data_IF_318045136041
#
_entry.id   IF_318045136041
#
_cell.length_a   1.000
_cell.length_b   1.000
_cell.length_c   1.000
_cell.angle_alpha   90.00
_cell.angle_beta   90.00
_cell.angle_gamma   90.00
#
_symmetry.space_group_name_H-M   'P 1'
#
loop_
_entity.id
_entity.type
_entity.pdbx_description
1 polymer ?
#
# COMPACT_ATOMS: atom_id res chain seq x y z
N UNK A 1 -12.84 -16.42 -11.43
CA UNK A 1 -12.96 -15.48 -11.50
C UNK A 1 -12.97 -14.63 -10.24
N UNK A 2 -13.33 -14.53 -9.26
CA UNK A 2 -13.41 -13.88 -7.65
C UNK A 2 -12.44 -14.50 -6.98
N UNK A 3 -11.57 -15.43 -7.47
CA UNK A 3 -10.66 -16.10 -6.61
C UNK A 3 -9.59 -15.23 -6.01
N UNK A 4 -9.14 -14.08 -6.47
CA UNK A 4 -7.72 -13.22 -5.88
C UNK A 4 -8.58 -12.16 -4.93
N UNK A 5 -9.74 -11.58 -4.91
CA UNK A 5 -10.62 -11.15 -4.51
C UNK A 5 -11.32 -11.33 -2.98
N UNK A 6 -11.68 -13.05 -3.38
CA UNK A 6 -11.91 -13.34 -2.00
C UNK A 6 -10.74 -14.02 -1.34
N UNK A 7 -9.39 -14.43 -1.68
CA UNK A 7 -8.71 -14.89 -1.15
C UNK A 7 -7.62 -13.40 -0.24
N UNK A 8 -7.75 -12.37 -1.33
CA UNK A 8 -7.68 -11.02 -0.20
C UNK A 8 -8.25 -10.46 0.64
N UNK A 9 -9.98 -10.98 0.29
CA UNK A 9 -10.84 -10.60 1.71
C UNK A 9 -10.49 -11.24 2.70
N UNK A 10 -10.23 -12.44 2.50
CA UNK A 10 -10.41 -13.57 3.93
C UNK A 10 -8.95 -13.10 4.71
N UNK A 11 -7.82 -12.05 4.08
CA UNK A 11 -7.04 -12.39 4.91
C UNK A 11 -6.74 -10.60 5.43
N UNK A 12 -7.72 -9.73 4.97
CA UNK A 12 -7.90 -8.34 5.46
C UNK A 12 -8.83 -7.91 6.53
N UNK A 13 -8.62 -6.94 7.18
CA UNK A 13 -9.31 -6.50 8.47
C UNK A 13 -10.60 -6.85 8.47
N UNK A 14 -11.12 -6.41 7.02
CA UNK A 14 -12.90 -6.30 7.03
C UNK A 14 -13.21 -8.25 7.09
N UNK A 15 -12.32 -9.23 7.19
CA UNK A 15 -12.57 -10.70 6.55
C UNK A 15 -14.10 -10.97 7.15
N UNK A 16 -14.73 -10.75 8.05
CA UNK A 16 -16.21 -10.76 8.86
C UNK A 16 -17.30 -9.75 8.14
N UNK A 17 -16.81 -8.78 7.46
CA UNK A 17 -18.16 -7.98 7.13
C UNK A 17 -18.29 -8.44 6.03
N UNK A 18 -19.76 -8.84 5.48
CA UNK A 18 -20.44 -9.77 4.24
C UNK A 18 -19.91 -8.77 3.19
N UNK A 19 -19.76 -9.14 1.78
CA UNK A 19 -19.14 -8.47 0.56
C UNK A 19 -20.62 -7.52 0.59
N UNK A 20 -22.53 -7.90 0.58
CA UNK A 20 -23.09 -6.93 0.26
C UNK A 20 -23.02 -6.06 0.45
N UNK A 21 -22.82 -5.77 2.27
CA UNK A 21 -22.03 -4.50 3.14
C UNK A 21 -21.68 -3.43 2.17
N UNK A 22 -20.91 -3.86 1.46
CA UNK A 22 -19.94 -2.83 0.70
C UNK A 22 -20.30 -2.94 -0.76
N UNK A 23 -20.43 -4.02 -1.32
CA UNK A 23 -21.06 -3.81 -2.96
C UNK A 23 -22.38 -3.33 -3.16
N UNK A 24 -23.11 -3.16 -2.39
CA UNK A 24 -24.87 -3.31 -2.73
C UNK A 24 -25.61 -2.33 -1.30
N UNK A 25 -25.46 -2.52 -0.24
CA UNK A 25 -25.83 -1.71 1.07
C UNK A 25 -27.22 -1.38 0.78
N UNK A 26 -27.10 -0.51 1.86
CA UNK A 26 -28.97 -0.13 2.06
C UNK A 26 -29.21 0.46 0.90
N UNK A 27 -31.13 0.24 0.59
CA UNK A 27 -31.39 1.12 -0.43
C UNK A 27 -31.89 0.62 -1.52
N UNK A 28 -32.88 0.71 -1.58
CA UNK A 28 -33.66 0.12 -3.21
C UNK A 28 -32.66 0.28 -4.25
N UNK A 29 -32.53 1.78 -4.02
CA UNK A 29 -32.02 1.88 -5.90
C UNK A 29 -30.44 1.21 -5.95
N UNK A 30 -29.92 0.95 -4.80
CA UNK A 30 -28.03 0.37 -5.23
C UNK A 30 -28.54 -1.21 -5.13
N UNK A 31 -29.83 -1.42 -4.78
CA UNK A 31 -29.97 -2.96 -4.63
C UNK A 31 -30.06 -3.50 -6.05
N UNK A 32 -31.14 -2.34 -7.23
CA UNK A 32 -31.47 -2.59 -8.50
C UNK A 32 -30.15 -2.41 -9.19
N UNK A 33 -29.58 -1.33 -9.23
CA UNK A 33 -27.79 -1.08 -9.86
C UNK A 33 -27.12 -2.32 -9.62
N UNK A 34 -26.76 -3.11 -8.29
CA UNK A 34 -26.28 -4.23 -8.32
C UNK A 34 -26.99 -5.63 -9.10
N UNK A 35 -28.13 -5.72 -8.95
CA UNK A 35 -28.44 -6.33 -9.95
C UNK A 35 -28.38 -6.52 -11.16
N UNK A 36 -28.23 -5.45 -12.05
CA UNK A 36 -28.29 -5.15 -13.61
C UNK A 36 -26.37 -5.37 -13.53
N UNK A 37 -25.98 -4.37 -12.92
CA UNK A 37 -24.35 -5.25 -12.70
C UNK A 37 -23.98 -6.45 -12.64
N UNK A 38 -24.66 -7.17 -11.69
CA UNK A 38 -24.96 -9.01 -11.66
C UNK A 38 -24.82 -9.36 -12.90
N UNK A 39 -26.47 -9.24 -13.47
CA UNK A 39 -26.43 -9.60 -15.13
C UNK A 39 -25.44 -9.73 -16.10
N UNK A 40 -24.55 -8.63 -16.30
CA UNK A 40 -23.62 -8.16 -17.42
C UNK A 40 -22.43 -9.69 -16.77
N UNK A 41 -22.19 -9.25 -15.30
CA UNK A 41 -21.31 -10.01 -14.91
C UNK A 41 -21.90 -11.88 -15.21
N UNK A 42 -22.55 -12.28 -14.91
CA UNK A 42 -22.85 -13.47 -15.34
C UNK A 42 -22.76 -13.67 -16.91
N UNK A 43 -23.05 -12.95 -17.55
CA UNK A 43 -22.72 -12.76 -19.35
C UNK A 43 -21.13 -13.00 -19.78
N UNK A 44 -20.72 -11.88 -18.86
CA UNK A 44 -19.21 -12.19 -19.05
C UNK A 44 -18.30 -13.03 -18.69
N UNK A 45 -18.84 -13.55 -17.91
CA UNK A 45 -18.18 -14.88 -16.88
C UNK A 45 -18.78 -16.47 -17.69
N UNK A 46 -20.43 -16.38 -18.28
CA UNK A 46 -20.33 -17.30 -19.41
C UNK A 46 -19.83 -17.73 -20.31
N UNK A 47 -19.53 -16.42 -21.44
CA UNK A 47 -18.80 -16.30 -22.86
C UNK A 47 -17.21 -16.41 -22.18
N UNK A 48 -16.93 -16.24 -21.25
CA UNK A 48 -15.36 -15.73 -20.87
C UNK A 48 -15.11 -14.62 -21.15
N UNK A 49 -15.49 -13.38 -21.20
CA UNK A 49 -15.54 -11.70 -21.99
C UNK A 49 -14.73 -11.28 -20.89
N UNK A 50 -14.29 -11.60 -20.02
CA UNK A 50 -14.38 -10.46 -18.77
C UNK A 50 -12.74 -10.18 -18.92
N UNK A 51 -12.09 -8.94 -18.53
CA UNK A 51 -10.66 -8.79 -18.02
C UNK A 51 -9.55 -9.41 -17.58
N UNK A 52 -8.83 -9.59 -17.74
CA UNK A 52 -7.42 -9.81 -16.74
C UNK A 52 -6.80 -8.81 -17.18
N UNK A 53 -5.78 -8.61 -15.70
CA UNK A 53 -6.80 -8.77 -14.67
C UNK A 53 -8.36 -7.39 -14.80
N UNK A 54 -9.25 -8.00 -13.67
CA UNK A 54 -10.44 -6.80 -13.79
C UNK A 54 -10.34 -5.85 -13.18
N UNK A 55 -10.56 -4.23 -14.66
CA UNK A 55 -10.58 -2.87 -13.81
C UNK A 55 -10.79 -2.47 -12.51
N UNK A 56 -9.76 -1.60 -12.18
CA UNK A 56 -10.12 -0.54 -11.11
C UNK A 56 -9.91 0.72 -11.26
N UNK A 57 -10.20 1.78 -11.00
CA UNK A 57 -11.31 1.76 -9.59
C UNK A 57 -13.00 1.38 -10.34
N UNK A 58 -14.03 0.36 -9.90
CA UNK A 58 -15.00 0.23 -10.21
C UNK A 58 -16.13 1.43 -10.25
N UNK A 59 -17.12 1.47 -11.06
CA UNK A 59 -17.25 3.03 -11.35
C UNK A 59 -18.23 2.86 -10.75
N UNK A 60 -19.27 1.88 -10.44
CA UNK A 60 -20.80 1.99 -10.02
C UNK A 60 -21.14 1.28 -7.99
N UNK A 61 -19.54 1.41 -7.71
CA UNK A 61 -19.19 1.54 -6.00
C UNK A 61 -20.47 2.44 -5.89
N UNK A 62 -21.09 2.18 -4.13
CA UNK A 62 -21.44 3.25 -3.68
C UNK A 62 -20.26 4.30 -2.97
N UNK A 63 -20.93 5.72 -2.74
CA UNK A 63 -19.82 6.47 -2.19
C UNK A 63 -19.35 6.25 -0.76
N UNK A 64 -18.26 6.47 -0.71
CA UNK A 64 -17.13 5.87 0.62
C UNK A 64 -17.74 6.00 1.54
N UNK A 65 -18.47 7.64 1.71
CA UNK A 65 -18.89 7.89 3.04
C UNK A 65 -19.97 7.29 3.44
N UNK A 66 -20.95 6.22 2.62
CA UNK A 66 -22.32 6.37 2.69
C UNK A 66 -21.65 4.52 3.57
N UNK A 67 -20.52 4.28 2.64
CA UNK A 67 -20.38 3.02 3.32
C UNK A 67 -19.66 2.76 4.59
N UNK A 68 -18.36 3.45 4.35
CA UNK A 68 -16.94 3.44 5.41
C UNK A 68 -18.01 4.15 6.64
N UNK A 69 -18.66 5.21 6.58
CA UNK A 69 -19.10 6.18 7.99
C UNK A 69 -20.18 5.32 8.74
N UNK A 70 -20.61 4.11 7.95
CA UNK A 70 -21.84 3.09 9.28
C UNK A 70 -20.85 2.73 10.21
N UNK A 71 -19.55 2.91 10.34
CA UNK A 71 -19.25 1.91 11.00
C UNK A 71 -17.59 2.61 11.51
N UNK A 72 -17.33 3.48 11.01
CA UNK A 72 -15.83 3.93 10.63
C UNK A 72 -16.15 5.57 10.98
N UNK A 73 -16.45 6.33 12.39
CA UNK A 73 -16.95 7.90 12.12
C UNK A 73 -15.55 8.83 12.42
N UNK A 74 -15.22 9.73 11.44
CA UNK A 74 -14.38 10.48 11.23
C UNK A 74 -14.07 11.07 12.29
N UNK A 75 -14.34 11.63 13.41
CA UNK A 75 -14.52 12.30 14.33
C UNK A 75 -14.24 11.78 15.45
N UNK A 76 -13.72 9.76 15.39
CA UNK A 76 -13.00 9.08 15.86
C UNK A 76 -11.65 9.25 15.81
N UNK A 77 -11.55 9.53 14.46
CA UNK A 77 -9.99 9.23 14.45
C UNK A 77 -8.79 10.79 14.93
N UNK A 78 -8.55 10.59 16.07
CA UNK A 78 -8.20 11.22 17.27
C UNK A 78 -6.91 9.88 17.34
N UNK A 79 -5.62 10.58 17.84
CA UNK A 79 -4.94 10.04 18.48
C UNK A 79 -3.56 9.48 17.53
N UNK A 80 -3.00 8.46 17.84
CA UNK A 80 -1.78 8.11 17.37
C UNK A 80 -1.59 6.45 17.37
N UNK A 81 -1.11 6.06 16.45
CA UNK A 81 -1.03 4.65 16.20
C UNK A 81 0.68 4.12 16.10
N UNK A 82 0.88 3.26 17.18
CA UNK A 82 2.63 2.77 17.07
C UNK A 82 2.25 1.65 15.84
N UNK A 83 3.27 1.89 15.21
CA UNK A 83 3.73 0.53 14.10
C UNK A 83 5.29 0.16 14.05
N UNK A 84 5.23 -0.73 14.40
CA UNK A 84 6.96 -1.82 14.72
C UNK A 84 7.02 -2.82 12.86
N UNK A 85 7.81 -2.22 12.55
CA UNK A 85 8.30 -3.26 11.29
C UNK A 85 9.61 -3.74 11.39
N UNK A 86 9.74 -4.98 11.39
CA UNK A 86 11.30 -5.52 10.88
C UNK A 86 11.16 -5.47 9.69
N UNK A 87 12.61 -5.45 8.76
CA UNK A 87 12.74 -5.52 7.38
C UNK A 87 14.23 -6.63 7.87
N UNK A 88 14.15 -7.24 6.65
CA UNK A 88 15.37 -8.17 6.31
C UNK A 88 16.23 -7.73 5.01
N UNK A 89 17.45 -7.49 5.16
CA UNK A 89 18.33 -7.04 4.07
C UNK A 89 18.40 -8.47 3.48
N UNK A 90 18.70 -7.93 2.26
CA UNK A 90 18.66 -9.00 0.44
C UNK A 90 20.87 -9.29 0.76
N UNK A 91 21.13 -9.56 2.05
CA UNK A 91 22.21 -9.71 2.31
C UNK A 91 22.73 -11.57 2.91
N UNK A 92 23.51 -12.05 2.61
CA UNK A 92 24.37 -13.41 3.32
C UNK A 92 22.97 -13.71 4.80
N UNK A 93 23.46 -12.74 5.94
CA UNK A 93 23.22 -13.16 6.76
C UNK A 93 21.60 -13.00 7.18
N UNK A 94 20.88 -11.85 5.76
CA UNK A 94 19.53 -11.85 6.55
C UNK A 94 19.67 -10.78 7.22
N UNK A 95 20.64 -9.60 7.23
CA UNK A 95 20.18 -8.80 8.47
C UNK A 95 19.25 -7.97 8.85
N UNK A 96 18.77 -8.28 10.22
CA UNK A 96 17.63 -7.74 10.76
C UNK A 96 17.95 -5.97 10.86
N UNK A 97 16.73 -5.28 10.38
CA UNK A 97 16.57 -3.53 10.38
C UNK A 97 15.26 -3.07 10.65
N UNK A 98 14.88 -2.91 12.19
CA UNK A 98 13.33 -2.38 13.14
C UNK A 98 13.38 -1.15 12.60
N UNK A 99 12.17 -0.20 12.28
CA UNK A 99 11.73 0.67 12.16
C UNK A 99 10.38 0.69 13.27
N UNK A 100 10.18 1.70 13.99
CA UNK A 100 9.13 1.91 15.17
C UNK A 100 8.68 3.33 14.70
N UNK A 101 7.22 3.45 13.50
CA UNK A 101 6.78 4.97 13.94
C UNK A 101 5.39 5.35 14.45
N UNK A 102 5.82 6.12 15.45
CA UNK A 102 4.57 6.39 15.56
C UNK A 102 3.55 7.32 14.80
N UNK A 103 2.22 6.85 13.83
CA UNK A 103 1.85 7.42 13.13
C UNK A 103 0.31 8.28 14.20
N UNK A 104 0.66 9.35 13.22
CA UNK A 104 -0.37 10.73 13.77
C UNK A 104 -1.64 10.00 12.60
N UNK A 105 -2.67 9.65 13.60
CA UNK A 105 -3.88 9.42 12.76
C UNK A 105 -4.61 10.81 12.83
N UNK A 106 -5.00 11.37 13.69
CA UNK A 106 -5.64 12.55 13.98
C UNK A 106 -4.85 13.46 15.14
N UNK A 107 -5.95 14.44 15.71
CA UNK A 107 -5.25 15.24 16.77
C UNK A 107 -4.63 14.69 18.04
N UNK A 108 -3.82 14.76 18.89
CA UNK A 108 -3.89 14.06 20.13
C UNK A 108 -4.81 13.86 21.21
N UNK A 109 -5.59 15.21 20.98
CA UNK A 109 -6.81 15.18 21.62
C UNK A 109 -7.89 15.84 20.98
N UNK A 110 -9.16 15.48 21.36
CA UNK A 110 -10.65 16.05 20.15
C UNK A 110 -10.33 17.37 20.38
N UNK A 111 -9.67 18.17 19.88
CA UNK A 111 -9.55 19.58 19.72
C UNK A 111 -9.98 20.25 18.25
N UNK A 112 -11.47 20.76 18.38
CA UNK A 112 -11.99 21.57 17.15
C UNK A 112 -10.55 22.11 16.98
N UNK A 113 -10.36 21.97 15.54
CA UNK A 113 -9.63 22.72 14.78
C UNK A 113 -7.68 22.76 14.41
N UNK A 114 -6.96 21.74 15.04
CA UNK A 114 -5.94 21.06 15.16
C UNK A 114 -6.00 20.15 14.00
N UNK A 115 -5.32 20.86 12.94
CA UNK A 115 -4.68 20.65 11.81
C UNK A 115 -3.77 19.55 11.99
N UNK A 116 -3.72 18.16 12.19
CA UNK A 116 -2.57 17.39 12.64
C UNK A 116 -3.59 15.70 12.23
N UNK A 117 -2.60 15.03 11.71
CA UNK A 117 -2.33 13.84 11.22
C UNK A 117 -3.01 13.45 10.40
N UNK A 118 -3.20 12.30 9.56
CA UNK A 118 -3.18 11.61 8.29
C UNK A 118 -4.75 12.15 7.75
N UNK A 119 -5.88 11.53 8.77
CA UNK A 119 -7.04 12.21 8.49
C UNK A 119 -7.46 13.06 8.27
N UNK A 120 -6.94 14.22 8.29
CA UNK A 120 -7.06 15.77 8.47
C UNK A 120 -7.52 16.06 6.80
N UNK A 121 -7.21 15.56 6.19
CA UNK A 121 -7.87 15.55 4.72
C UNK A 121 -9.41 15.55 4.34
N UNK A 122 -9.85 14.48 5.36
CA UNK A 122 -11.56 14.50 5.59
C UNK A 122 -12.38 14.91 6.79
N UNK A 123 -11.51 15.92 7.26
CA UNK A 123 -12.34 16.78 8.47
C UNK A 123 -13.44 17.71 7.66
N UNK A 124 -14.29 17.54 8.51
CA UNK A 124 -15.41 18.11 8.50
C UNK A 124 -15.25 19.79 8.06
N UNK A 125 -14.14 20.58 8.50
CA UNK A 125 -13.94 21.75 8.37
C UNK A 125 -13.30 22.04 7.18
N UNK A 126 -13.00 21.18 6.55
CA UNK A 126 -11.66 21.22 5.19
C UNK A 126 -12.43 20.32 3.96
N UNK A 127 -12.19 21.17 2.94
CA UNK A 127 -12.41 20.65 1.64
C UNK A 127 -11.57 20.15 0.89
N UNK A 128 -10.54 19.22 0.16
CA UNK A 128 -9.81 18.86 -0.77
C UNK A 128 -10.22 18.26 -1.78
N UNK A 129 -9.98 18.88 -3.01
CA UNK A 129 -10.29 18.35 -4.18
C UNK A 129 -8.98 18.06 -5.25
N UNK A 130 -8.97 17.51 -6.12
CA UNK A 130 -7.86 16.67 -6.64
C UNK A 130 -8.54 16.87 -8.22
N UNK A 131 -7.49 16.67 -8.97
CA UNK A 131 -7.42 15.96 -10.58
C UNK A 131 -6.80 15.33 -10.66
N UNK A 132 -6.59 14.06 -10.79
CA UNK A 132 -5.89 12.96 -11.56
C UNK A 132 -6.31 12.71 -13.17
N UNK A 133 -5.09 12.42 -13.91
CA UNK A 133 -4.35 12.26 -14.94
C UNK A 133 -4.11 10.78 -15.17
N UNK A 134 -4.58 9.79 -14.48
CA UNK A 134 -3.89 8.80 -14.57
C UNK A 134 -5.61 8.00 -13.91
N UNK A 135 -5.73 6.70 -14.67
CA UNK A 135 -6.86 5.81 -14.34
C UNK A 135 -6.53 5.37 -12.85
N UNK A 136 -5.66 4.90 -12.41
CA UNK A 136 -4.85 4.93 -11.43
C UNK A 136 -5.10 5.49 -9.96
N UNK A 137 -5.23 6.53 -10.63
CA UNK A 137 -4.78 8.20 -9.68
C UNK A 137 -3.48 8.27 -8.96
N UNK A 138 -2.25 8.01 -9.46
CA UNK A 138 -1.51 7.98 -9.34
C UNK A 138 -0.59 8.99 -9.43
N UNK A 139 -1.03 9.66 -10.21
CA UNK A 139 -0.25 11.02 -10.78
C UNK A 139 -1.60 12.21 -10.86
N UNK A 140 -1.19 13.04 -9.90
CA UNK A 140 -2.29 14.56 -8.89
C UNK A 140 -1.81 15.57 -9.91
N UNK A 141 -2.21 16.29 -10.54
CA UNK A 141 -0.91 17.11 -10.63
C UNK A 141 -1.83 18.55 -10.66
N UNK A 142 -3.06 18.83 -9.56
CA UNK A 142 -3.59 19.41 -9.49
C UNK A 142 -4.42 19.17 -8.00
N UNK A 143 -4.72 20.47 -6.75
CA UNK A 143 -4.87 20.43 -5.51
C UNK A 143 -6.10 21.62 -5.21
N UNK A 144 -6.59 21.41 -4.85
CA UNK A 144 -7.59 22.68 -4.06
C UNK A 144 -7.42 22.52 -3.07
N UNK A 145 -7.23 23.32 -1.77
CA UNK A 145 -7.53 23.37 -0.95
C UNK A 145 -8.83 24.65 -0.07
N UNK A 146 -9.75 24.04 0.48
CA UNK A 146 -10.80 25.59 0.99
C UNK A 146 -10.84 24.49 2.25
N UNK A 147 -10.78 25.80 3.14
CA UNK A 147 -11.47 25.79 4.35
C UNK A 147 -12.83 26.80 4.83
N UNK A 148 -13.71 24.97 4.92
CA UNK A 148 -14.60 25.85 5.17
C UNK A 148 -15.53 26.70 6.16
N UNK A 149 -15.07 26.91 7.36
CA UNK A 149 -14.86 28.36 8.06
C UNK A 149 -14.80 29.50 7.70
N UNK A 150 -13.47 29.58 6.88
CA UNK A 150 -13.33 30.69 6.81
C UNK A 150 -12.99 31.40 5.31
N UNK A 151 -13.31 30.22 4.31
CA UNK A 151 -13.53 30.11 2.89
C UNK A 151 -12.55 30.54 2.37
N UNK A 152 -11.08 30.72 2.79
CA UNK A 152 -10.15 30.53 2.58
C UNK A 152 -9.51 29.37 1.59
N UNK A 153 -8.99 29.24 0.46
CA UNK A 153 -8.68 28.60 -0.52
C UNK A 153 -7.30 28.39 -1.15
N UNK A 154 -6.95 27.45 -1.23
CA UNK A 154 -5.46 27.57 -1.69
C UNK A 154 -5.03 26.55 -3.03
N UNK A 155 -4.71 26.50 -4.02
CA UNK A 155 -5.10 25.89 -5.51
C UNK A 155 -2.76 25.73 -5.18
N UNK A 156 -3.04 24.37 -5.73
CA UNK A 156 -1.42 23.77 -5.68
C UNK A 156 -1.22 23.21 -6.92
N UNK A 157 -0.56 23.33 -7.76
CA UNK A 157 -0.04 22.54 -9.05
C UNK A 157 1.03 21.99 -8.83
N UNK A 158 1.19 20.97 -9.77
CA UNK A 158 2.89 20.02 -9.55
C UNK A 158 3.67 21.07 -10.32
N UNK A 159 4.36 21.23 -9.98
CA UNK A 159 5.79 22.62 -10.40
C UNK A 159 5.96 21.86 -12.34
N UNK A 160 6.51 19.97 -12.20
CA UNK A 160 7.01 19.32 -12.70
C UNK A 160 5.94 18.75 -14.06
N UNK A 161 4.58 18.86 -13.70
CA UNK A 161 3.27 18.21 -14.64
C UNK A 161 2.82 19.36 -14.12
N UNK A 162 2.33 20.54 -14.63
CA UNK A 162 1.48 21.40 -14.36
C UNK A 162 -0.08 20.75 -15.10
N UNK A 163 -0.79 20.59 -14.88
CA UNK A 163 -1.99 20.79 -15.27
C UNK A 163 -2.57 21.48 -16.87
N UNK A 164 -1.84 22.72 -17.21
CA UNK A 164 -2.41 23.78 -17.71
C UNK A 164 -3.54 23.90 -17.84
N UNK A 165 -4.72 24.21 -19.26
CA UNK A 165 -6.38 24.49 -18.83
C UNK A 165 -6.86 23.63 -17.92
N UNK A 166 -7.40 24.13 -17.00
CA UNK A 166 -8.27 23.24 -15.50
C UNK A 166 -9.79 23.56 -16.09
N UNK A 167 -10.02 24.28 -17.41
CA UNK A 167 -11.40 24.22 -17.90
C UNK A 167 -12.00 22.53 -18.15
N UNK A 168 -11.06 22.20 -19.34
CA UNK A 168 -11.01 20.96 -19.67
C UNK A 168 -10.83 19.31 -18.92
N UNK A 169 -10.60 20.16 -17.81
CA UNK A 169 -10.59 18.76 -16.42
C UNK A 169 -12.00 19.17 -15.37
N UNK A 170 -12.49 20.05 -15.72
CA UNK A 170 -13.85 20.79 -14.15
C UNK A 170 -14.72 19.93 -14.00
N UNK A 171 -15.40 18.57 -14.76
CA UNK A 171 -15.72 17.49 -14.80
C UNK A 171 -15.26 16.23 -13.94
N UNK A 172 -13.61 16.56 -14.11
CA UNK A 172 -12.80 15.27 -13.27
C UNK A 172 -12.46 15.74 -11.85
N UNK A 173 -12.89 17.04 -11.23
CA UNK A 173 -12.36 17.44 -9.96
C UNK A 173 -13.19 16.62 -9.48
N UNK A 174 -12.44 15.94 -8.02
CA UNK A 174 -12.83 14.81 -6.91
C UNK A 174 -12.24 15.80 -5.85
N UNK A 175 -13.61 15.47 -5.12
CA UNK A 175 -13.46 15.56 -3.48
C UNK A 175 -12.88 14.31 -2.94
N UNK A 176 -11.67 14.32 -1.98
CA UNK A 176 -11.10 13.46 -1.46
C UNK A 176 -12.18 12.80 -0.47
N UNK A 177 -12.07 11.68 -0.21
CA UNK A 177 -12.18 10.30 0.46
C UNK A 177 -11.77 9.27 1.09
N UNK A 178 -11.99 8.73 1.65
CA UNK A 178 -11.84 7.45 1.86
C UNK A 178 -11.55 6.60 0.87
N UNK A 179 -11.35 6.21 0.00
CA UNK A 179 -11.17 5.78 -1.09
C UNK A 179 -10.17 6.27 -1.89
N UNK A 180 -9.76 7.51 -1.75
CA UNK A 180 -8.42 8.30 -2.29
C UNK A 180 -7.45 7.55 -1.77
N UNK A 181 -7.47 6.85 -0.30
CA UNK A 181 -5.75 6.72 0.32
C UNK A 181 -6.49 5.21 0.59
N UNK A 182 -7.51 4.66 1.30
CA UNK A 182 -7.63 2.95 1.12
C UNK A 182 -8.68 2.69 -0.12
N UNK A 183 -7.90 2.92 -1.09
CA UNK A 183 -8.25 2.50 -2.09
C UNK A 183 -8.42 0.84 -2.66
N UNK A 184 -8.20 0.17 -1.83
CA UNK A 184 -7.86 -1.21 -1.47
C UNK A 184 -8.19 -1.71 -0.24
N UNK A 185 -9.63 -1.40 0.50
CA UNK A 185 -9.69 -1.75 2.05
C UNK A 185 -9.67 -3.52 2.08
N UNK A 186 -10.38 -3.98 1.21
CA UNK A 186 -10.18 -5.65 1.55
C UNK A 186 -9.50 -6.39 0.50
N UNK A 187 -9.28 -6.07 -0.63
CA UNK A 187 -8.54 -6.73 -1.49
C UNK A 187 -6.91 -5.71 -2.20
N UNK A 188 -6.12 -6.16 -0.57
CA UNK A 188 -5.13 -5.40 -1.09
C UNK A 188 -4.03 -6.71 -1.42
N UNK A 189 -3.39 -6.79 -2.63
CA UNK A 189 -2.40 -7.62 -2.80
C UNK A 189 -0.86 -7.08 -2.44
N UNK A 190 -0.40 -7.95 -1.15
CA UNK A 190 0.78 -7.02 -0.69
C UNK A 190 2.14 -7.03 -1.73
N UNK A 191 2.70 -6.30 -0.94
CA UNK A 191 3.99 -6.70 -2.08
C UNK A 191 5.12 -7.68 -1.44
N UNK A 192 6.00 -8.49 -2.35
CA UNK A 192 6.57 -9.55 -1.63
C UNK A 192 7.51 -9.15 -0.54
N UNK A 193 7.76 -7.94 -0.36
CA UNK A 193 8.96 -7.43 0.74
C UNK A 193 8.51 -7.73 1.96
N UNK A 194 7.07 -6.88 2.25
CA UNK A 194 6.39 -7.34 3.11
C UNK A 194 5.83 -8.97 3.83
N UNK A 195 5.56 -9.29 2.70
CA UNK A 195 4.94 -11.45 2.93
C UNK A 195 6.20 -12.09 3.48
N UNK A 196 7.22 -11.52 2.76
CA UNK A 196 8.57 -12.36 2.87
C UNK A 196 8.99 -12.49 4.16
N UNK A 197 9.18 -10.62 4.89
CA UNK A 197 10.17 -10.28 5.84
C UNK A 197 8.94 -10.62 6.76
N UNK A 198 7.53 -11.30 7.08
CA UNK A 198 6.77 -11.09 8.14
C UNK A 198 6.75 -13.24 8.02
N UNK A 199 6.94 -13.41 7.23
CA UNK A 199 7.51 -14.87 6.95
C UNK A 199 8.45 -15.60 7.65
N UNK A 200 9.54 -14.67 7.27
CA UNK A 200 11.03 -14.71 8.29
C UNK A 200 10.68 -14.41 9.75
N UNK A 201 9.75 -13.14 9.95
CA UNK A 201 9.63 -12.45 11.19
C UNK A 201 8.88 -13.86 12.44
N UNK A 202 7.95 -14.12 11.37
CA UNK A 202 7.05 -15.95 11.98
C UNK A 202 8.18 -16.85 12.35
N UNK A 203 9.51 -16.71 11.34
CA UNK A 203 9.76 -18.19 12.05
C UNK A 203 9.62 -19.29 10.91
N UNK A 204 8.39 -18.86 10.08
CA UNK A 204 7.85 -19.78 8.78
C UNK A 204 9.16 -20.02 7.41
N UNK A 205 9.61 -19.11 7.43
CA UNK A 205 11.38 -19.05 7.20
C UNK A 205 12.04 -18.87 7.78
N UNK A 206 13.45 -19.60 7.60
CA UNK A 206 14.14 -19.31 8.81
C UNK A 206 15.24 -18.63 8.26
N UNK A 207 15.52 -17.30 8.95
CA UNK A 207 16.80 -16.44 8.64
C UNK A 207 18.23 -17.07 8.74
N UNK A 208 17.87 -18.38 9.48
CA UNK A 208 19.84 -18.76 9.06
C UNK A 208 19.79 -19.81 7.78
N UNK A 209 18.97 -19.58 7.01
CA UNK A 209 19.08 -19.80 5.62
C UNK A 209 19.53 -18.99 5.02
N UNK A 210 21.20 -18.90 4.92
CA UNK A 210 22.19 -18.14 3.93
C UNK A 210 21.25 -17.21 2.35
N UNK A 211 21.28 -15.66 2.54
CA UNK A 211 20.76 -15.60 1.64
C UNK A 211 19.48 -15.60 1.11
N UNK A 212 18.46 -15.93 2.03
CA UNK A 212 17.43 -16.49 1.54
C UNK A 212 16.19 -15.44 1.02
N UNK A 213 16.22 -14.15 2.09
CA UNK A 213 15.49 -12.72 1.71
C UNK A 213 15.89 -12.44 0.00
N UNK A 214 16.72 -12.88 -0.32
CA UNK A 214 17.89 -12.13 -2.06
C UNK A 214 16.96 -13.25 -2.34
N UNK A 215 16.97 -14.19 -2.33
CA UNK A 215 17.16 -15.64 -3.49
C UNK A 215 15.09 -15.13 -3.05
N UNK A 216 14.24 -15.40 -2.42
CA UNK A 216 13.08 -14.77 -2.42
C UNK A 216 12.66 -14.03 -3.41
N UNK A 217 13.13 -12.56 -2.88
CA UNK A 217 12.77 -11.50 -3.75
C UNK A 217 13.00 -12.07 -5.76
N UNK A 218 14.38 -12.69 -5.95
CA UNK A 218 14.41 -12.77 -7.19
C UNK A 218 13.68 -13.86 -7.34
N UNK A 219 12.94 -14.90 -6.98
CA UNK A 219 11.92 -15.87 -7.21
C UNK A 219 10.47 -14.94 -7.32
N UNK A 220 10.56 -14.22 -6.43
CA UNK A 220 9.05 -13.54 -6.84
C UNK A 220 8.90 -12.47 -7.60
N UNK A 221 10.34 -11.94 -8.57
CA UNK A 221 10.26 -11.26 -9.58
C UNK A 221 10.02 -11.91 -10.77
N UNK A 222 9.86 -13.01 -11.05
CA UNK A 222 9.72 -13.88 -12.01
C UNK A 222 8.09 -13.99 -12.58
N UNK A 223 7.85 -13.89 -13.96
CA UNK A 223 6.62 -14.09 -14.19
C UNK A 223 6.07 -15.04 -14.67
N UNK A 224 5.29 -15.93 -14.07
CA UNK A 224 4.43 -17.14 -14.30
C UNK A 224 2.71 -16.89 -14.96
N UNK A 225 2.56 -17.83 -15.73
CA UNK A 225 1.48 -18.28 -16.38
C UNK A 225 0.43 -18.64 -15.78
N UNK A 226 0.80 -19.94 -14.83
CA UNK A 226 0.18 -20.37 -14.08
C UNK A 226 0.69 -20.45 -12.13
N UNK A 227 -0.25 -20.81 -11.60
CA UNK A 227 0.15 -21.26 -10.36
C UNK A 227 0.56 -22.41 -10.19
N UNK A 228 0.37 -23.60 -11.04
CA UNK A 228 1.28 -24.41 -10.87
C UNK A 228 2.87 -24.41 -11.30
N UNK A 229 3.08 -23.50 -12.42
CA UNK A 229 4.42 -23.30 -12.52
C UNK A 229 5.11 -22.38 -11.65
N UNK A 230 4.29 -21.48 -11.02
CA UNK A 230 5.33 -21.20 -10.14
C UNK A 230 5.58 -21.69 -8.58
N UNK A 231 4.33 -22.71 -8.19
CA UNK A 231 4.87 -23.78 -7.23
C UNK A 231 6.01 -24.47 -7.40
N UNK A 232 6.23 -25.34 -9.00
CA UNK A 232 7.21 -25.87 -9.23
C UNK A 232 8.89 -25.09 -9.14
N UNK A 233 8.35 -23.66 -9.62
CA UNK A 233 9.57 -22.94 -9.79
C UNK A 233 10.15 -22.70 -8.78
N UNK A 234 9.09 -21.98 -8.06
CA UNK A 234 9.21 -22.11 -6.56
C UNK A 234 10.85 -23.10 -5.53
N UNK A 235 9.91 -24.25 -5.57
CA UNK A 235 10.60 -25.69 -5.11
C UNK A 235 12.11 -25.75 -6.17
N UNK A 236 11.94 -25.99 -7.47
CA UNK A 236 13.31 -26.06 -8.05
C UNK A 236 14.25 -24.58 -7.50
N UNK A 237 14.13 -23.80 -7.87
CA UNK A 237 15.66 -22.70 -7.38
C UNK A 237 15.37 -22.24 -6.24
N UNK A 238 14.83 -22.74 -5.08
CA UNK A 238 15.32 -22.79 -3.76
C UNK A 238 15.94 -24.17 -3.16
N UNK A 239 15.69 -25.41 -4.07
CA UNK A 239 16.41 -26.60 -3.93
C UNK A 239 17.68 -26.32 -4.58
N UNK A 240 17.59 -25.82 -5.96
CA UNK A 240 18.88 -26.06 -6.57
C UNK A 240 20.09 -25.13 -5.93
N UNK A 241 19.78 -23.60 -5.79
CA UNK A 241 20.38 -22.84 -4.84
C UNK A 241 21.08 -23.28 -3.34
N UNK A 242 20.32 -24.41 -2.22
CA UNK A 242 21.19 -24.54 -1.47
C UNK A 242 21.83 -26.20 -2.06
N UNK A 243 21.32 -26.66 -2.64
CA UNK A 243 22.31 -27.80 -3.35
C UNK A 243 23.67 -27.63 -3.93
N UNK A 244 23.60 -26.60 -4.53
CA UNK A 244 24.42 -25.78 -5.04
C UNK A 244 25.68 -25.17 -4.40
N UNK A 245 25.11 -23.89 -3.59
CA UNK A 245 25.72 -23.11 -2.85
C UNK A 245 26.61 -23.14 -1.66
N UNK A 246 25.34 -23.99 -0.92
CA UNK A 246 25.04 -24.71 0.63
C UNK A 246 25.03 -25.88 0.80
N UNK A 247 25.59 -27.16 0.30
CA UNK A 247 25.32 -28.35 0.20
C UNK A 247 25.23 -29.32 1.20
N UNK A 248 25.87 -28.24 2.86
CA UNK A 248 26.09 -28.91 4.27
C UNK A 248 24.62 -28.29 5.13
N UNK A 249 23.52 -27.39 4.34
CA UNK A 249 22.29 -27.23 4.68
C UNK A 249 21.70 -28.07 3.98
N UNK A 250 21.56 -28.38 3.48
CA UNK A 250 20.52 -29.92 2.55
C UNK A 250 20.59 -30.69 2.84
N UNK A 251 22.49 -31.48 3.43
CA UNK A 251 22.53 -32.54 4.55
C UNK A 251 21.89 -32.16 6.54
N UNK A 252 22.16 -31.49 6.59
CA UNK A 252 22.43 -31.34 8.63
C UNK A 252 21.12 -30.40 8.64
N UNK A 253 20.16 -29.54 7.22
CA UNK A 253 19.07 -28.56 7.93
C UNK A 253 17.86 -28.75 6.85
N UNK A 254 17.86 -29.94 5.82
CA UNK A 254 17.15 -29.72 4.98
C UNK A 254 15.35 -29.09 5.46
N UNK A 255 15.23 -29.76 6.72
CA UNK A 255 13.87 -29.07 7.01
C UNK A 255 13.55 -27.41 6.33
N UNK A 256 14.74 -26.86 7.16
CA UNK A 256 14.38 -25.57 6.99
C UNK A 256 13.95 -25.03 5.48
N UNK A 257 14.81 -25.88 4.70
CA UNK A 257 14.90 -25.54 3.08
C UNK A 257 13.18 -25.56 2.48
N UNK A 258 12.63 -26.99 3.34
CA UNK A 258 11.51 -27.31 2.97
C UNK A 258 10.17 -26.42 3.33
N UNK A 259 10.57 -26.13 4.62
CA UNK A 259 9.71 -24.82 5.95
C UNK A 259 9.75 -23.97 4.60
N UNK A 260 10.89 -23.33 3.79
CA UNK A 260 10.93 -22.36 2.91
C UNK A 260 9.97 -22.38 1.75
N UNK A 261 10.44 -23.44 1.18
CA UNK A 261 9.20 -23.69 0.23
C UNK A 261 8.32 -23.53 0.36
N UNK A 262 7.60 -23.97 1.28
CA UNK A 262 6.28 -24.53 1.48
C UNK A 262 5.64 -22.95 2.06
N UNK A 263 6.29 -21.90 3.00
CA UNK A 263 5.85 -20.89 2.98
C UNK A 263 6.21 -19.85 1.79
N UNK A 264 6.88 -20.16 0.91
CA UNK A 264 6.81 -18.95 -0.34
C UNK A 264 5.60 -19.51 -1.03
N UNK A 265 5.75 -20.64 -1.27
CA UNK A 265 4.50 -21.26 -2.15
C UNK A 265 3.04 -20.76 -1.26
N UNK A 266 2.83 -21.19 -0.10
CA UNK A 266 1.69 -20.48 0.51
C UNK A 266 1.30 -18.82 0.62
N UNK A 267 2.45 -17.44 0.93
CA UNK A 267 2.17 -16.88 0.93
C UNK A 267 2.41 -15.93 -1.12
N UNK A 268 2.76 -16.64 -2.05
CA UNK A 268 2.58 -16.85 -3.47
C UNK A 268 1.13 -16.87 -3.27
N UNK A 269 0.56 -18.03 -3.32
CA UNK A 269 -1.01 -18.28 -3.63
C UNK A 269 -1.88 -17.43 -2.49
N UNK A 270 -1.45 -16.36 -2.08
CA UNK A 270 -2.44 -15.23 -1.30
C UNK A 270 -2.25 -14.40 -1.69
N UNK A 271 -1.03 -13.92 -2.68
CA UNK A 271 -0.97 -12.26 -3.20
C UNK A 271 -0.98 -12.36 -4.49
N UNK A 272 -0.57 -13.80 -5.39
CA UNK A 272 -0.25 -13.40 -6.98
C UNK A 272 -1.06 -14.63 -7.70
N UNK A 273 -1.79 -14.07 -8.51
CA UNK A 273 -2.53 -15.10 -9.21
C UNK A 273 -2.32 -14.45 -10.79
N UNK A 274 -1.54 -15.77 -11.42
CA UNK A 274 -1.21 -15.71 -13.13
C UNK A 274 -2.11 -15.68 -13.83
N UNK A 275 -2.88 -16.42 -13.24
CA UNK A 275 -4.43 -17.12 -14.19
C UNK A 275 -5.21 -15.60 -14.96
N UNK A 276 -4.80 -14.69 -13.48
CA UNK A 276 -6.36 -13.49 -13.45
C UNK A 276 -4.83 -12.40 -13.79
N UNK A 277 -3.99 -12.57 -14.28
CA UNK A 277 -2.88 -11.07 -14.11
C UNK A 277 -2.98 -10.63 -13.02
N UNK A 278 -2.98 -10.95 -12.03
CA UNK A 278 -3.25 -9.95 -10.73
C UNK A 278 -1.75 -10.51 -9.86
N UNK A 279 -1.11 -9.58 -9.76
CA UNK A 279 0.20 -9.38 -8.70
C UNK A 279 -0.32 -7.84 -7.96
N UNK A 280 1.08 -7.30 -7.27
CA UNK A 280 0.92 -6.63 -5.94
C UNK A 280 0.81 -5.12 -6.66
N UNK A 281 1.77 -5.09 -8.19
CA UNK A 281 1.63 -3.89 -8.82
C UNK A 281 0.64 -3.57 -9.89
N UNK A 282 -0.53 -4.43 -10.27
CA UNK A 282 -1.23 -3.91 -11.15
C UNK A 282 -2.46 -3.20 -9.90
N UNK A 283 -2.93 -3.28 -8.69
CA UNK A 283 -3.56 -2.52 -8.21
C UNK A 283 -2.81 -1.92 -6.98
N UNK A 284 -1.89 -0.68 -7.68
CA UNK A 284 -1.13 0.11 -6.45
C UNK A 284 -1.31 0.36 -4.84
N UNK A 285 -1.15 0.56 -4.07
CA UNK A 285 -1.86 0.79 -2.45
C UNK A 285 -2.01 2.39 -2.94
N UNK A 286 -2.87 3.57 -2.50
CA UNK A 286 -2.88 4.34 -1.69
C UNK A 286 -2.20 5.05 -0.69
N UNK A 287 -1.83 3.82 0.08
CA UNK A 287 -1.23 4.17 1.73
C UNK A 287 0.23 3.48 1.50
N UNK A 288 0.75 4.61 2.42
CA UNK A 288 2.28 4.58 2.77
C UNK A 288 2.93 5.50 1.01
N UNK A 289 3.99 5.32 1.38
CA UNK A 289 5.02 5.98 0.18
C UNK A 289 5.84 5.32 -0.23
N UNK A 290 6.51 4.21 0.25
CA UNK A 290 7.57 3.28 0.02
C UNK A 290 7.96 2.49 -1.41
N UNK A 291 6.77 1.87 -1.54
CA UNK A 291 6.49 0.95 -3.02
C UNK A 291 5.93 1.38 -3.55
N UNK A 292 4.98 2.66 -3.43
CA UNK A 292 3.93 2.90 -4.40
C UNK A 292 4.20 4.66 -4.06
N UNK A 293 3.93 5.09 -5.09
CA UNK A 293 3.54 6.86 -4.72
C UNK A 293 2.67 7.59 -3.49
N UNK A 294 1.79 6.62 -3.45
CA UNK A 294 0.81 6.76 -2.33
C UNK A 294 0.79 8.39 -1.84
N UNK A 295 1.47 8.43 -0.50
CA UNK A 295 1.37 10.09 0.02
C UNK A 295 1.59 11.30 -1.23
N UNK A 296 2.79 10.76 -1.54
CA UNK A 296 4.05 11.46 -2.33
C UNK A 296 2.98 12.20 -3.69
N UNK A 297 2.17 11.45 -3.77
CA UNK A 297 1.49 12.10 -5.17
C UNK A 297 0.89 13.55 -5.25
N UNK A 298 1.40 14.39 -3.51
CA UNK A 298 0.76 15.48 -3.41
C UNK A 298 1.64 16.08 -2.33
N UNK A 299 2.29 14.98 -1.69
CA UNK A 299 3.24 15.68 -0.86
C UNK A 299 4.90 15.23 -1.38
N UNK A 300 5.10 16.04 -2.31
CA UNK A 300 6.59 15.38 -3.03
C UNK A 300 7.48 17.08 -3.52
N UNK A 301 6.58 18.16 -2.65
CA UNK A 301 7.06 19.65 -2.53
C UNK A 301 7.37 20.30 -3.72
N UNK A 302 6.61 19.36 -5.15
CA UNK A 302 6.94 20.02 -6.07
C UNK A 302 5.09 20.75 -6.18
N UNK A 303 3.93 20.55 -5.11
CA UNK A 303 2.91 21.31 -5.54
C UNK A 303 2.92 22.55 -4.99
N UNK A 304 2.69 23.82 -5.45
CA UNK A 304 3.14 24.96 -5.24
C UNK A 304 2.01 25.99 -5.46
N UNK A 305 1.66 26.90 -4.75
CA UNK A 305 0.74 27.74 -4.93
C UNK A 305 1.39 28.98 -5.74
N UNK A 306 0.92 29.97 -6.43
CA UNK A 306 1.10 31.09 -6.90
C UNK A 306 2.13 31.86 -5.40
N UNK A 307 2.08 31.94 -4.48
CA UNK A 307 2.46 32.51 -3.59
C UNK A 307 3.44 31.46 -3.08
N UNK A 308 4.13 30.74 -3.55
CA UNK A 308 5.14 30.10 -2.91
C UNK A 308 4.83 28.88 -2.01
N UNK A 309 3.36 28.47 -1.44
CA UNK A 309 3.53 27.67 -0.61
C UNK A 309 3.36 26.43 -1.12
N UNK A 310 3.95 25.28 -0.34
CA UNK A 310 4.62 24.40 -0.83
C UNK A 310 3.30 22.85 0.09
N UNK A 311 3.26 21.66 -0.85
CA UNK A 311 2.31 20.71 -0.25
C UNK A 311 3.75 19.79 0.54
N UNK A 312 4.18 20.25 1.50
CA UNK A 312 5.54 19.51 2.14
C UNK A 312 5.80 18.09 2.33
N UNK A 313 6.85 17.51 1.86
CA UNK A 313 7.11 15.79 2.58
C UNK A 313 8.19 15.62 3.60
N UNK A 314 7.87 16.95 4.89
CA UNK A 314 8.17 16.41 6.37
C UNK A 314 7.60 15.46 6.78
N UNK A 315 8.56 14.24 6.81
CA UNK A 315 8.17 13.23 7.78
C UNK A 315 7.39 13.11 8.78
N UNK A 316 7.54 13.98 9.84
CA UNK A 316 6.85 14.49 11.23
C UNK A 316 5.37 15.30 10.85
N UNK A 317 4.82 15.56 9.52
CA UNK A 317 3.44 15.52 9.06
C UNK A 317 2.56 14.41 9.49
N UNK A 318 3.43 13.33 9.23
CA UNK A 318 2.23 12.13 9.55
C UNK A 318 2.81 10.64 10.30
N UNK A 319 3.73 10.61 10.82
CA UNK A 319 4.57 10.15 11.79
C UNK A 319 5.68 10.88 12.17
N UNK A 320 6.30 9.89 13.62
CA UNK A 320 7.68 10.00 14.32
C UNK A 320 7.94 8.79 14.19
N UNK A 321 9.48 8.87 13.57
CA UNK A 321 10.53 7.51 13.43
C UNK A 321 11.04 7.58 15.26
N UNK A 322 10.17 6.65 15.89
CA UNK A 322 10.81 6.25 17.44
C UNK A 322 11.60 5.52 17.89
N UNK A 323 12.04 4.59 16.87
CA UNK A 323 13.05 3.69 16.77
C UNK A 323 13.74 3.30 15.68
N UNK A 324 15.13 3.23 15.33
CA UNK A 324 15.49 2.27 13.96
C UNK A 324 16.88 2.10 14.64
N UNK A 325 16.80 0.47 13.99
CA UNK A 325 18.05 0.32 13.41
C UNK A 325 17.70 -1.18 13.76
N UNK A 326 19.27 -1.63 13.40
CA UNK A 326 19.59 -3.43 14.15
C UNK A 326 19.05 -3.58 15.69
N UNK A 327 18.11 -4.66 15.63
CA UNK A 327 17.75 -5.21 16.83
C UNK A 327 18.88 -5.04 18.23
N UNK A 328 20.02 -5.48 18.18
CA UNK A 328 21.10 -5.32 19.10
C UNK A 328 22.26 -4.11 19.47
N UNK A 329 21.67 -2.72 18.21
CA UNK A 329 22.33 -1.33 18.49
C UNK A 329 21.32 -0.67 18.17
N UNK A 330 19.83 -0.34 18.43
CA UNK A 330 18.58 -0.22 17.75
C UNK A 330 19.07 1.86 18.44
N UNK A 331 18.39 2.43 17.81
CA UNK A 331 18.39 3.92 17.98
C UNK A 331 16.70 4.65 18.62
N UNK A 332 16.80 5.11 19.68
CA UNK A 332 15.52 5.60 20.35
C UNK A 332 15.57 6.71 20.08
N UNK A 333 14.75 7.44 19.89
CA UNK A 333 14.38 8.50 20.42
C UNK A 333 14.06 9.23 21.40
N UNK A 334 15.03 10.56 21.67
CA UNK A 334 15.02 11.24 23.36
C UNK A 334 13.88 11.97 23.26
N UNK A 335 13.43 12.49 22.25
CA UNK A 335 12.25 13.85 22.19
C UNK A 335 10.86 13.08 21.35
N UNK A 336 9.66 14.17 21.53
CA UNK A 336 9.06 14.20 20.76
C UNK A 336 9.39 14.23 18.98
N UNK A 337 10.13 14.90 18.65
CA UNK A 337 9.95 15.11 17.03
C UNK A 337 10.72 14.07 16.36
N UNK A 338 10.90 12.46 16.98
CA UNK A 338 11.27 11.53 16.31
C UNK A 338 13.14 11.60 16.32
N UNK A 339 13.24 10.50 15.28
CA UNK A 339 14.56 10.52 15.13
C UNK A 339 14.64 10.82 13.16
N UNK A 340 15.01 11.54 13.36
CA UNK A 340 15.73 11.38 11.43
C UNK A 340 16.11 10.29 10.81
N UNK A 341 15.23 9.67 9.46
CA UNK A 341 15.35 8.96 8.66
C UNK A 341 16.97 8.53 8.49
N UNK A 342 17.26 6.89 9.38
CA UNK A 342 18.42 6.25 8.79
C UNK A 342 18.06 5.09 7.60
N UNK A 343 18.35 5.35 6.34
CA UNK A 343 18.36 4.27 5.41
C UNK A 343 19.52 2.79 5.89
N UNK A 344 18.94 1.50 5.84
CA UNK A 344 19.64 0.37 6.31
C UNK A 344 20.86 0.32 5.63
N UNK A 345 21.25 0.91 4.53
CA UNK A 345 22.16 0.53 3.49
C UNK A 345 23.04 2.31 3.40
N UNK A 346 24.26 2.25 3.32
CA UNK A 346 24.77 3.51 3.15
C UNK A 346 24.25 4.27 1.57
N UNK A 347 23.32 4.77 1.49
CA UNK A 347 23.24 5.73 0.15
C UNK A 347 23.27 6.89 0.43
N UNK A 348 24.08 7.58 1.00
CA UNK A 348 24.44 8.98 1.13
C UNK A 348 23.04 9.76 1.73
N UNK A 349 22.94 10.77 0.89
CA UNK A 349 21.67 11.87 1.23
C UNK A 349 20.22 11.76 0.36
N UNK A 350 20.31 10.51 -0.17
CA UNK A 350 19.78 10.17 -1.70
C UNK A 350 18.21 10.12 -1.22
N UNK A 351 18.50 9.92 -0.14
CA UNK A 351 16.67 9.61 0.25
C UNK A 351 15.88 10.88 1.03
N UNK A 352 16.96 11.93 0.85
CA UNK A 352 16.07 13.34 1.35
C UNK A 352 15.67 13.58 -0.33
N UNK A 353 16.25 13.51 -1.13
CA UNK A 353 15.92 13.99 -2.42
C UNK A 353 15.08 13.17 -3.73
N UNK A 354 15.47 11.85 -3.65
CA UNK A 354 14.99 10.72 -4.31
C UNK A 354 13.61 10.28 -3.42
N UNK A 355 12.17 10.39 -4.52
CA UNK A 355 10.99 9.63 -3.35
C UNK A 355 11.33 7.98 -3.12
N UNK A 356 11.12 7.87 -2.17
CA UNK A 356 11.12 6.24 -1.74
C UNK A 356 10.99 5.14 -2.97
N UNK A 357 9.48 5.51 -3.45
CA UNK A 357 9.20 4.49 -4.23
C UNK A 357 9.62 4.52 -5.89
N UNK A 358 10.86 5.40 -5.88
CA UNK A 358 11.28 5.35 -7.35
C UNK A 358 12.63 4.26 -6.98
N UNK A 359 13.07 3.91 -6.31
CA UNK A 359 13.82 2.82 -5.52
C UNK A 359 13.37 1.68 -5.26
N UNK A 360 12.11 1.69 -4.38
CA UNK A 360 11.52 0.39 -3.83
C UNK A 360 10.36 0.16 -4.56
N UNK A 361 9.69 0.46 -5.60
CA UNK A 361 8.86 -0.11 -6.63
C UNK A 361 9.10 -1.42 -7.23
N UNK A 362 10.09 -1.89 -7.33
CA UNK A 362 10.80 -2.69 -8.75
C UNK A 362 11.60 -3.23 -6.80
N UNK A 363 11.55 -4.90 -7.25
CA UNK A 363 11.82 -5.59 -6.52
C UNK A 363 13.41 -5.57 -6.54
N UNK A 364 14.11 -5.46 -5.98
CA UNK A 364 15.57 -5.08 -5.69
C UNK A 364 16.46 -6.04 -6.46
#
# INVERSE_FOLDING_TARGET
VMKPEYVAYQHSAHARVSCVTCHVGPGAGWYVKSKMSGLYQVYAVTLGSYPKPIPTPISNLRPARETCEQCHWPEKFYSRKLVSKRHYLADEANTEWDINLNIKIGPSMQAHGLKEGIHWHINPDVKIEYISTSVRRDTIPWVRYTNLKTNEVYVYEDSENPIGDIEKYKDQIRTMDCMDCHNRPSHHYRYPVHFVDEAITAGRISKELPEIKMLCMQILNEKFTTTDSAMAFIEKEILDFYSSGYPEIISDRKELVTNAIAALQEEFQKNIFPEMGVIWDVYPSHLGHVETVGCDRCHNERHTTANNRVISRDCNLCHEITAQGPPDSIQMATSFQGLEFRHPVDIGDEWKVTLCSECHKTLY
#
